data_IF_848443761135
#
_entry.id   IF_848443761135
#
_cell.length_a   1.000
_cell.length_b   1.000
_cell.length_c   1.000
_cell.angle_alpha   90.00
_cell.angle_beta   90.00
_cell.angle_gamma   90.00
#
_symmetry.space_group_name_H-M   'P 1'
#
loop_
_entity.id
_entity.type
_entity.pdbx_description
1 polymer ?
#
# COMPACT_ATOMS: atom_id res chain seq x y z
N UNK A 1 9.77 6.15 -4.18
CA UNK A 1 9.27 4.88 -3.73
C UNK A 1 8.92 4.60 -4.63
N UNK A 2 8.59 3.49 -4.64
CA UNK A 2 7.00 2.05 -5.41
C UNK A 2 7.41 0.95 -4.80
N UNK A 3 5.93 0.48 -4.80
CA UNK A 3 5.33 -0.40 -3.35
C UNK A 3 4.79 -1.10 -4.16
N UNK A 4 4.28 -2.39 -4.05
CA UNK A 4 3.47 -3.03 -4.88
C UNK A 4 3.33 -4.04 -3.85
N UNK A 5 1.71 -3.80 -3.88
CA UNK A 5 0.93 -4.15 -2.41
C UNK A 5 -0.17 -4.78 -3.17
N UNK A 6 -0.66 -6.29 -2.38
CA UNK A 6 -1.85 -7.23 -2.64
C UNK A 6 -2.70 -6.97 -1.67
N UNK A 7 -4.36 -6.48 -2.18
CA UNK A 7 -4.97 -5.85 -1.18
C UNK A 7 -6.33 -6.62 -1.62
N UNK A 8 -6.88 -8.08 -1.23
CA UNK A 8 -7.84 -9.08 -1.58
C UNK A 8 -9.10 -8.53 -1.96
N UNK A 9 -9.20 -7.75 -0.42
CA UNK A 9 -11.14 -7.38 -0.62
C UNK A 9 -10.74 -6.00 -1.57
N UNK A 10 -10.29 -5.71 -2.05
CA UNK A 10 -10.57 -4.85 -3.44
C UNK A 10 -11.40 -5.05 -4.67
N UNK A 11 -12.67 -5.44 -4.50
CA UNK A 11 -13.62 -5.78 -5.38
C UNK A 11 -14.33 -5.27 -6.30
N UNK A 12 -14.19 -3.12 -6.40
CA UNK A 12 -14.16 -2.42 -7.37
C UNK A 12 -14.02 -1.31 -7.40
N UNK A 13 -13.98 -0.15 -8.61
CA UNK A 13 -13.57 0.71 -8.64
C UNK A 13 -13.64 1.55 -7.82
N UNK A 14 -14.71 1.76 -6.48
CA UNK A 14 -15.08 2.33 -5.71
C UNK A 14 -14.22 2.62 -4.53
N UNK A 15 -14.17 0.80 -4.17
CA UNK A 15 -12.56 0.34 -3.41
C UNK A 15 -11.28 0.99 -3.99
N UNK A 16 -11.25 0.75 -5.08
CA UNK A 16 -9.73 1.31 -5.51
C UNK A 16 -9.53 2.73 -5.50
N UNK A 17 -10.68 3.77 -5.45
CA UNK A 17 -10.58 4.80 -5.61
C UNK A 17 -10.29 5.34 -3.91
N UNK A 18 -11.01 4.24 -2.66
CA UNK A 18 -11.15 4.72 -1.48
C UNK A 18 -9.67 4.53 -1.36
N UNK A 19 -8.95 3.13 -1.82
CA UNK A 19 -7.49 3.17 -0.95
C UNK A 19 -6.48 4.28 -1.69
N UNK A 20 -6.90 4.93 -3.03
CA UNK A 20 -6.07 6.00 -3.43
C UNK A 20 -6.43 7.08 -2.91
N UNK A 21 -7.31 7.44 -2.14
CA UNK A 21 -7.53 8.57 -1.04
C UNK A 21 -6.65 8.43 0.06
N UNK A 22 -7.36 7.48 0.32
CA UNK A 22 -6.11 6.70 2.15
C UNK A 22 -4.68 7.08 1.42
N UNK A 23 -4.11 6.93 0.53
CA UNK A 23 -2.97 7.24 -0.05
C UNK A 23 -2.49 8.29 0.21
N UNK A 24 -3.18 8.91 -0.86
CA UNK A 24 -2.79 10.70 -1.30
C UNK A 24 -3.70 11.28 -0.14
N UNK A 25 -3.84 11.32 0.77
CA UNK A 25 -4.47 11.54 2.49
C UNK A 25 -2.33 12.16 2.89
N UNK A 26 -2.07 10.98 3.21
CA UNK A 26 -0.64 10.34 3.91
C UNK A 26 0.03 11.42 3.00
N UNK A 27 0.34 11.32 1.35
CA UNK A 27 1.17 11.53 0.56
C UNK A 27 0.37 12.73 -0.40
N UNK A 28 -0.18 13.63 -0.69
CA UNK A 28 -1.14 13.89 -1.69
C UNK A 28 -0.45 13.93 -3.22
N UNK A 29 0.97 13.56 -3.46
CA UNK A 29 1.90 13.45 -4.73
C UNK A 29 1.42 12.24 -4.93
N UNK A 30 1.35 11.21 -4.17
CA UNK A 30 1.31 10.09 -4.36
C UNK A 30 0.11 9.25 -5.76
N UNK A 31 1.53 8.88 -6.82
CA UNK A 31 0.36 8.17 -7.64
C UNK A 31 0.14 6.80 -7.17
N UNK A 32 -0.87 6.05 -7.21
CA UNK A 32 -1.62 4.84 -7.07
C UNK A 32 -2.23 4.29 -8.36
N UNK A 33 -1.97 2.47 -8.80
CA UNK A 33 -2.34 2.42 -10.02
C UNK A 33 -3.19 0.58 -9.38
N UNK A 34 -4.15 0.47 -8.97
CA UNK A 34 -5.26 -0.30 -8.74
C UNK A 34 -5.16 -1.14 -10.18
N UNK A 35 -5.34 -2.13 -10.24
CA UNK A 35 -5.67 -3.53 -10.80
C UNK A 35 -6.61 -4.56 -10.52
N UNK A 36 -8.14 -4.26 -10.69
CA UNK A 36 -8.88 -4.91 -9.67
C UNK A 36 -8.69 -6.84 -10.14
N UNK A 37 -8.92 -7.14 -11.64
CA UNK A 37 -8.25 -8.46 -11.66
C UNK A 37 -7.49 -9.44 -10.93
N UNK A 38 -6.22 -8.31 -10.92
CA UNK A 38 -5.06 -9.38 -9.83
C UNK A 38 -4.94 -8.94 -8.49
N UNK A 39 -5.91 -7.66 -8.07
CA UNK A 39 -5.93 -7.60 -6.29
C UNK A 39 -4.43 -6.50 -5.93
N UNK A 40 -4.17 -6.30 -7.31
CA UNK A 40 -2.66 -5.60 -6.91
C UNK A 40 -2.58 -3.92 -7.02
N UNK A 41 -2.01 -3.46 -5.95
CA UNK A 41 -2.16 -1.91 -5.79
C UNK A 41 -0.70 -1.36 -6.23
N UNK A 42 -0.27 -0.67 -7.16
CA UNK A 42 0.83 -0.29 -7.46
C UNK A 42 0.97 1.33 -6.73
N UNK A 43 1.92 1.80 -5.67
CA UNK A 43 2.06 3.26 -5.74
C UNK A 43 3.49 3.46 -5.44
N UNK A 44 3.80 5.06 -5.95
CA UNK A 44 4.72 5.58 -6.35
C UNK A 44 4.21 6.64 -5.39
N UNK A 45 5.06 6.85 -4.05
CA UNK A 45 4.79 7.87 -3.01
C UNK A 45 6.16 7.96 -2.25
N UNK A 46 6.51 9.22 -1.63
CA UNK A 46 7.77 9.61 -0.72
C UNK A 46 7.44 9.20 0.74
N UNK A 47 6.34 8.75 0.92
CA UNK A 47 6.04 8.11 2.29
C UNK A 47 6.43 6.58 2.80
N UNK A 48 6.56 6.47 3.82
CA UNK A 48 7.62 4.84 4.20
C UNK A 48 6.17 3.36 4.15
N UNK A 49 7.03 2.64 3.77
CA UNK A 49 6.10 1.35 3.36
C UNK A 49 4.71 1.14 4.47
N UNK A 50 5.51 1.43 5.70
CA UNK A 50 4.83 1.01 7.32
C UNK A 50 3.73 1.63 7.01
N UNK A 51 3.75 2.65 6.68
CA UNK A 51 2.57 4.47 7.23
C UNK A 51 1.37 4.14 5.94
N UNK A 52 1.79 3.87 4.47
CA UNK A 52 1.34 3.12 3.78
C UNK A 52 0.14 2.26 4.05
N UNK A 53 1.06 1.05 4.37
CA UNK A 53 0.08 -0.30 4.64
C UNK A 53 -1.06 0.15 6.09
N UNK A 54 -0.36 0.86 6.64
CA UNK A 54 -1.10 1.63 8.16
C UNK A 54 -2.63 2.64 7.51
N UNK A 55 -2.30 3.30 6.98
CA UNK A 55 -3.63 4.45 5.77
C UNK A 55 -4.40 3.53 5.37
N UNK A 56 -4.07 2.31 4.23
CA UNK A 56 -4.82 1.42 3.92
C UNK A 56 -5.56 0.14 4.41
N UNK A 57 -5.15 0.09 5.93
CA UNK A 57 -5.64 -0.53 6.91
C UNK A 57 -6.59 0.17 7.27
N UNK A 58 -6.09 1.34 8.13
CA UNK A 58 -7.37 2.22 8.49
C UNK A 58 -8.15 2.45 7.79
N UNK A 59 -8.28 2.58 6.56
CA UNK A 59 -9.31 3.02 5.59
C UNK A 59 -10.06 1.48 5.21
N UNK A 60 -10.12 -0.10 5.84
CA UNK A 60 -10.88 -0.82 5.86
C UNK A 60 -10.35 -1.95 4.99
N UNK A 61 -8.88 -1.82 4.44
CA UNK A 61 -8.39 -2.55 3.72
C UNK A 61 -6.93 -3.12 3.98
N UNK A 62 -7.33 -4.09 5.04
CA UNK A 62 -5.36 -5.07 5.18
C UNK A 62 -4.92 -5.25 4.34
N UNK A 63 -3.75 -5.05 3.94
CA UNK A 63 -2.60 -5.66 3.22
C UNK A 63 -2.42 -6.91 3.50
N UNK A 64 -2.08 -8.17 2.26
CA UNK A 64 -1.57 -9.06 2.36
C UNK A 64 -0.02 -8.73 2.58
N UNK A 65 1.10 -8.67 3.41
CA UNK A 65 2.22 -8.15 2.96
C UNK A 65 2.35 -10.20 2.83
N UNK A 66 3.30 -9.94 1.36
CA UNK A 66 4.44 -10.96 1.47
C UNK A 66 5.24 -10.38 2.24
N UNK A 67 5.85 -10.64 3.45
CA UNK A 67 7.18 -10.66 4.08
C UNK A 67 8.04 -10.76 3.29
N UNK A 68 8.67 -9.75 2.49
CA UNK A 68 10.32 -9.47 2.81
C UNK A 68 10.60 -7.81 3.35
N UNK A 69 10.58 -8.40 4.54
CA UNK A 69 11.70 -7.50 5.77
C UNK A 69 12.94 -7.21 5.11
N UNK A 70 12.71 -6.25 4.66
CA UNK A 70 14.01 -5.54 4.62
C UNK A 70 14.56 -5.18 5.90
N UNK A 71 14.40 -5.79 6.90
CA UNK A 71 14.88 -5.31 8.60
C UNK A 71 15.97 -6.44 8.61
N UNK A 72 17.48 -6.10 7.86
CA UNK A 72 18.29 -7.25 8.16
C UNK A 72 18.86 -5.85 9.35
N UNK A 73 18.38 -6.13 10.67
CA UNK A 73 19.32 -5.53 11.48
C UNK A 73 20.54 -6.32 11.80
N UNK A 74 21.52 -5.49 10.66
CA UNK A 74 23.09 -6.07 10.77
C UNK A 74 23.77 -5.20 12.71
N UNK A 75 24.12 -5.88 13.24
CA UNK A 75 25.12 -5.78 14.07
C UNK A 75 24.75 -5.77 15.85
N UNK A 76 25.03 -7.09 16.06
CA UNK A 76 25.47 -6.71 17.34
C UNK A 76 26.25 -8.19 17.90
N UNK A 77 27.21 -9.00 17.78
CA UNK A 77 28.85 -8.51 17.99
C UNK A 77 30.03 -9.23 17.49
#
# INVERSE_FOLDING_TARGET
MNLKLTIPSMACSACADTITKAVQNLDPDAKVQADLPTKIVDIETQSAETEVKSAIAAAGYPVKSKEKEGINPILND
#
